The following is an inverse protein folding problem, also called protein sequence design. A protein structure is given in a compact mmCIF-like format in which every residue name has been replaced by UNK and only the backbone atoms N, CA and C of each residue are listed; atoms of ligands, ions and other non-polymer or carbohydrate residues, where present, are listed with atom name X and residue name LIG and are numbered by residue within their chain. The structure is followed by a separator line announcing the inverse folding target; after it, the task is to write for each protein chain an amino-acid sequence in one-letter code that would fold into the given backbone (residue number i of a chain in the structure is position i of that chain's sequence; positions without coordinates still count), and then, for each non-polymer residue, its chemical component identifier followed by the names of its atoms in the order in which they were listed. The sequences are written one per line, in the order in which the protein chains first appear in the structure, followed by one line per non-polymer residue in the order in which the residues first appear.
data_IF_960325122803
#
_entry.id   IF_960325122803
#
_cell.length_a   1.000
_cell.length_b   1.000
_cell.length_c   1.000
_cell.angle_alpha   90.00
_cell.angle_beta   90.00
_cell.angle_gamma   90.00
#
_symmetry.space_group_name_H-M   'P 1'
#
loop_
_entity.id
_entity.type
_entity.pdbx_description
1 polymer ?
#
# COMPACT_ATOMS: atom_id res chain seq x y z
N UNK A 1 -16.76 2.19 -30.80
CA UNK A 1 -15.24 2.34 -29.42
C UNK A 1 -16.13 3.70 -28.90
N UNK A 2 -16.24 3.70 -28.00
CA UNK A 2 -16.86 5.15 -26.68
C UNK A 2 -15.75 5.34 -26.23
N UNK A 3 -14.96 6.27 -26.37
CA UNK A 3 -13.62 7.17 -25.77
C UNK A 3 -14.48 7.44 -24.59
N UNK A 4 -12.94 7.26 -23.47
CA UNK A 4 -13.42 7.06 -21.76
C UNK A 4 -13.22 8.65 -21.61
N UNK A 5 -14.65 8.70 -21.18
CA UNK A 5 -14.50 10.47 -20.27
C UNK A 5 -13.61 10.49 -19.35
N UNK A 6 -12.67 11.15 -19.81
CA UNK A 6 -11.91 11.45 -18.48
C UNK A 6 -12.49 12.13 -17.69
N UNK A 7 -13.16 11.70 -16.35
CA UNK A 7 -13.80 12.94 -15.41
C UNK A 7 -12.71 13.73 -14.75
N UNK A 8 -12.28 14.85 -15.31
CA UNK A 8 -11.27 15.55 -14.68
C UNK A 8 -11.72 16.06 -13.83
N UNK A 9 -11.57 15.48 -12.20
CA UNK A 9 -12.08 15.83 -10.63
C UNK A 9 -11.16 17.43 -11.01
N UNK A 10 -11.75 18.80 -10.95
CA UNK A 10 -11.25 19.70 -11.33
C UNK A 10 -10.85 20.31 -9.83
N UNK A 11 -10.86 19.42 -8.95
CA UNK A 11 -10.70 20.22 -7.19
C UNK A 11 -9.34 18.99 -6.47
N UNK A 12 -8.81 19.92 -6.11
CA UNK A 12 -7.62 19.62 -5.31
C UNK A 12 -8.13 18.93 -4.24
N UNK A 13 -8.14 17.49 -3.86
CA UNK A 13 -8.36 16.71 -2.30
C UNK A 13 -6.90 16.32 -2.07
N UNK A 14 -6.98 16.24 -0.61
CA UNK A 14 -5.96 16.17 -0.01
C UNK A 14 -5.54 15.07 0.00
N UNK A 15 -7.32 13.95 0.08
CA UNK A 15 -7.02 12.48 0.50
C UNK A 15 -6.73 11.77 -1.01
N UNK A 16 -5.85 11.87 -1.62
CA UNK A 16 -6.35 11.24 -3.25
C UNK A 16 -6.07 11.94 -4.88
N UNK A 17 -5.92 13.54 -4.66
CA UNK A 17 -5.97 14.27 -6.30
C UNK A 17 -4.16 14.67 -6.32
N UNK A 18 -3.56 13.41 -6.31
CA UNK A 18 -1.71 13.90 -6.00
C UNK A 18 -2.12 13.01 -7.65
N UNK A 19 -1.70 13.86 -8.94
CA UNK A 19 -1.06 13.12 -9.81
C UNK A 19 0.41 13.18 -9.95
N UNK A 20 1.34 12.08 -10.17
CA UNK A 20 2.66 11.98 -9.70
C UNK A 20 3.41 10.61 -11.34
N UNK A 21 4.68 10.67 -11.12
CA UNK A 21 5.42 9.74 -12.54
C UNK A 21 5.39 8.61 -11.31
N UNK A 22 6.14 7.38 -11.72
CA UNK A 22 7.19 6.52 -11.39
C UNK A 22 8.60 7.34 -11.03
N UNK A 23 8.91 7.65 -11.32
CA UNK A 23 10.29 8.37 -11.41
C UNK A 23 10.21 9.45 -9.90
N UNK A 24 9.11 10.36 -10.11
CA UNK A 24 8.98 11.20 -8.64
C UNK A 24 8.89 10.67 -7.79
N UNK A 25 7.60 9.35 -7.73
CA UNK A 25 7.00 8.80 -6.23
C UNK A 25 8.29 8.20 -5.82
N UNK A 26 8.73 7.50 -6.38
CA UNK A 26 10.53 6.72 -6.15
C UNK A 26 10.94 7.62 -5.65
N UNK A 27 11.28 8.83 -6.02
CA UNK A 27 12.41 9.92 -5.23
C UNK A 27 11.88 10.27 -3.61
N UNK A 28 10.31 10.11 -3.84
CA UNK A 28 9.56 10.75 -2.31
C UNK A 28 10.10 9.31 -1.00
N UNK A 29 9.85 8.04 -2.06
CA UNK A 29 10.21 7.15 -1.17
C UNK A 29 11.50 6.75 -0.76
N UNK A 30 12.66 7.18 -1.44
CA UNK A 30 14.27 7.04 -1.38
C UNK A 30 14.10 8.28 -0.29
N UNK A 31 13.44 9.30 -0.23
CA UNK A 31 14.21 10.04 0.63
C UNK A 31 13.09 10.07 2.40
N UNK A 32 11.95 9.08 1.98
CA UNK A 32 11.06 8.49 3.45
C UNK A 32 12.30 7.75 3.76
N UNK A 33 13.05 6.35 3.30
CA UNK A 33 13.64 5.49 3.59
C UNK A 33 15.47 5.95 4.02
N UNK A 34 15.41 7.44 3.60
CA UNK A 34 16.40 7.91 4.12
C UNK A 34 16.34 8.61 5.14
N UNK A 35 14.88 9.42 5.70
CA UNK A 35 14.84 10.36 6.54
C UNK A 35 14.61 8.98 7.77
N UNK A 36 14.18 7.62 7.58
CA UNK A 36 14.00 6.84 8.31
C UNK A 36 15.39 6.00 9.19
N UNK A 37 16.38 6.07 8.11
CA UNK A 37 17.64 5.44 8.33
C UNK A 37 18.62 6.65 9.07
N UNK A 38 18.25 8.07 9.19
CA UNK A 38 18.13 8.83 10.01
C UNK A 38 17.94 9.02 11.56
N UNK A 39 17.01 8.03 11.91
CA UNK A 39 16.12 7.99 12.72
C UNK A 39 14.97 9.22 12.95
N UNK A 40 14.79 9.85 11.74
CA UNK A 40 13.80 11.11 11.81
C UNK A 40 12.86 11.29 12.67
N UNK A 41 12.57 12.56 13.54
CA UNK A 41 11.34 12.53 14.29
C UNK A 41 10.29 12.44 13.18
N UNK A 42 10.12 12.62 12.04
CA UNK A 42 9.04 12.35 11.01
C UNK A 42 8.53 11.11 10.80
N UNK A 43 9.57 10.26 10.55
CA UNK A 43 9.12 8.88 10.29
C UNK A 43 8.99 8.30 11.69
N UNK A 44 9.61 8.20 12.62
CA UNK A 44 9.12 8.08 14.07
C UNK A 44 7.73 7.99 13.80
N UNK A 45 6.82 9.44 13.96
CA UNK A 45 5.76 9.67 14.07
C UNK A 45 4.53 9.01 13.08
N UNK A 46 5.31 9.02 11.35
CA UNK A 46 4.75 8.39 10.74
C UNK A 46 4.53 7.05 11.01
N UNK A 47 5.56 6.21 11.19
CA UNK A 47 5.77 4.67 11.32
C UNK A 47 5.28 4.09 13.12
N UNK A 48 4.94 5.45 13.39
CA UNK A 48 4.32 4.63 15.14
C UNK A 48 3.29 4.25 14.90
N UNK A 49 3.01 2.65 15.77
CA UNK A 49 2.24 1.95 15.52
C UNK A 49 1.23 2.60 16.31
N UNK A 50 -0.27 3.00 16.02
CA UNK A 50 -1.39 3.45 16.61
C UNK A 50 -2.80 2.74 16.34
N UNK A 51 -3.02 2.12 15.32
CA UNK A 51 -4.04 1.55 15.36
C UNK A 51 -4.17 -0.09 14.84
N UNK A 52 -4.36 -0.61 15.74
CA UNK A 52 -4.29 -2.17 15.12
C UNK A 52 -5.40 -2.34 14.58
N UNK A 53 -5.31 -2.60 13.43
CA UNK A 53 -6.62 -3.26 12.28
C UNK A 53 -6.69 -4.73 12.15
N UNK A 54 -7.94 -5.02 12.66
CA UNK A 54 -8.84 -6.24 13.51
C UNK A 54 -9.52 -6.55 12.03
N UNK A 55 -10.61 -5.57 11.25
CA UNK A 55 -10.86 -5.79 10.08
C UNK A 55 -11.04 -6.94 8.96
N UNK A 56 -12.06 -7.65 8.63
CA UNK A 56 -11.98 -8.32 7.91
C UNK A 56 -11.05 -8.31 6.11
N UNK A 57 -11.80 -6.77 6.10
CA UNK A 57 -11.20 -6.17 4.93
C UNK A 57 -11.20 -4.89 4.91
N UNK A 58 -10.43 -3.79 4.19
CA UNK A 58 -10.34 -2.20 4.39
C UNK A 58 -11.13 -1.57 3.85
N UNK A 59 -12.03 -2.44 3.05
CA UNK A 59 -13.16 -1.42 2.64
C UNK A 59 -14.75 -2.57 2.27
N UNK A 60 -15.76 -1.60 2.16
CA UNK A 60 -17.30 -2.54 1.98
C UNK A 60 -17.62 -3.48 3.10
N UNK A 61 -18.64 -4.23 2.97
CA UNK A 61 -19.15 -4.31 4.44
C UNK A 61 -18.61 -5.47 5.56
N UNK A 62 -17.17 -6.01 4.71
CA UNK A 62 -16.39 -6.75 5.86
C UNK A 62 -15.78 -5.87 6.56
N UNK A 63 -15.10 -4.80 6.33
CA UNK A 63 -14.80 -3.80 6.85
C UNK A 63 -15.26 -3.54 8.45
N UNK A 64 -16.34 -3.66 8.63
CA UNK A 64 -17.30 -3.67 9.82
C UNK A 64 -17.12 -5.15 10.68
N UNK A 65 -16.74 -6.13 10.51
CA UNK A 65 -16.22 -7.39 10.91
C UNK A 65 -14.96 -7.55 11.74
N UNK A 66 -14.72 -8.49 12.37
CA UNK A 66 -13.52 -8.28 13.12
C UNK A 66 -13.03 -9.79 12.70
N UNK A 67 -11.45 -10.07 12.74
CA UNK A 67 -10.71 -10.97 12.31
C UNK A 67 -9.79 -11.22 13.17
N UNK A 68 -8.71 -11.98 13.18
CA UNK A 68 -7.85 -12.43 14.02
C UNK A 68 -6.52 -12.73 12.44
N UNK A 69 -7.16 -12.59 11.05
CA UNK A 69 -6.34 -13.31 10.17
C UNK A 69 -5.06 -12.60 9.91
N UNK A 70 -5.38 -11.18 10.22
CA UNK A 70 -4.12 -10.17 9.82
C UNK A 70 -3.44 -10.28 11.72
N UNK A 71 -3.51 -10.78 12.27
CA UNK A 71 -2.34 -10.85 13.51
C UNK A 71 -1.07 -11.38 13.27
N UNK A 72 -1.35 -12.51 12.82
CA UNK A 72 0.01 -13.22 12.09
C UNK A 72 0.92 -12.21 11.53
N UNK A 73 0.88 -10.81 10.69
CA UNK A 73 1.70 -10.06 10.32
C UNK A 73 1.53 -8.64 10.99
N UNK A 74 1.19 -8.76 11.82
CA UNK A 74 0.72 -7.15 13.06
C UNK A 74 0.47 -6.37 12.21
N UNK A 75 -1.11 -6.40 11.42
CA UNK A 75 -1.74 -5.16 10.60
C UNK A 75 -1.89 -4.16 11.59
N UNK A 76 -1.42 -3.08 11.33
CA UNK A 76 -1.50 -1.97 12.42
C UNK A 76 -1.90 -0.40 11.27
N UNK A 77 -1.76 0.19 11.91
CA UNK A 77 -1.91 1.82 10.77
C UNK A 77 -1.22 2.85 11.84
N UNK A 78 -0.02 3.33 11.02
CA UNK A 78 0.74 4.68 11.30
C UNK A 78 -0.46 5.89 11.23
N UNK A 79 0.55 6.93 11.03
CA UNK A 79 -0.27 8.53 10.26
C UNK A 79 0.25 8.28 8.90
N UNK A 80 -1.48 8.28 8.08
CA UNK A 80 -1.24 7.57 6.81
C UNK A 80 -0.52 6.67 5.79
N UNK A 81 0.17 5.96 7.13
CA UNK A 81 0.64 4.64 6.56
C UNK A 81 0.25 3.36 7.10
N UNK A 82 -0.16 2.58 5.87
CA UNK A 82 -0.53 0.79 6.66
C UNK A 82 1.37 0.16 7.21
N UNK A 83 0.93 -0.29 7.83
CA UNK A 83 2.46 -0.96 9.05
C UNK A 83 2.42 -2.71 9.18
N UNK A 84 2.75 -2.94 8.59
CA UNK A 84 3.47 -4.84 9.26
C UNK A 84 3.92 -4.50 9.92
N UNK A 85 4.07 -5.29 11.31
CA UNK A 85 4.52 -4.80 12.57
C UNK A 85 5.27 -6.07 12.79
N UNK A 86 4.90 -7.61 12.48
CA UNK A 86 5.48 -8.74 12.71
C UNK A 86 6.05 -9.19 11.25
N UNK A 87 7.13 -8.86 10.76
CA UNK A 87 8.05 -10.05 9.69
C UNK A 87 9.51 -9.76 10.15
N UNK A 88 10.02 -10.88 9.64
CA UNK A 88 11.46 -11.32 9.84
C UNK A 88 12.36 -10.05 9.46
N UNK A 89 12.28 -9.42 8.22
CA UNK A 89 12.52 -7.69 7.90
C UNK A 89 12.51 -6.75 8.33
N UNK A 90 11.93 -6.81 9.94
CA UNK A 90 11.42 -5.71 10.55
C UNK A 90 10.34 -5.12 9.76
N UNK A 91 9.92 -3.57 10.02
CA UNK A 91 8.40 -3.25 9.85
C UNK A 91 8.45 -2.93 8.56
N UNK A 92 7.49 -3.77 8.16
CA UNK A 92 6.99 -3.09 6.72
C UNK A 92 6.13 -1.92 6.39
N UNK A 93 6.14 -1.05 5.93
CA UNK A 93 5.53 0.33 5.74
C UNK A 93 4.88 0.37 4.21
N UNK A 94 3.54 0.27 4.16
CA UNK A 94 3.00 0.55 2.87
C UNK A 94 2.13 1.84 2.93
N UNK A 95 1.70 2.09 1.53
CA UNK A 95 0.66 2.90 0.96
C UNK A 95 0.26 2.74 -0.29
N UNK A 96 -1.37 2.44 -0.10
CA UNK A 96 -2.04 1.77 -1.49
C UNK A 96 -2.98 3.09 -1.95
N UNK A 97 -3.21 3.30 -2.86
CA UNK A 97 -4.44 3.96 -3.76
C UNK A 97 -5.32 4.10 -4.99
N UNK A 98 -6.20 3.76 -5.03
CA UNK A 98 -7.22 3.65 -6.35
C UNK A 98 -8.31 4.62 -6.61
N UNK A 99 -7.98 4.91 -7.82
CA UNK A 99 -8.94 5.74 -8.54
C UNK A 99 -9.27 5.21 -9.81
N UNK A 100 -10.42 5.47 -10.73
CA UNK A 100 -11.09 4.81 -11.81
C UNK A 100 -9.95 5.25 -12.75
N UNK A 101 -9.27 3.90 -13.46
CA UNK A 101 -8.63 3.36 -14.74
C UNK A 101 -7.03 3.92 -13.70
N UNK A 102 -6.76 4.44 -12.28
CA UNK A 102 -5.53 3.91 -11.74
C UNK A 102 -5.42 3.62 -10.43
N UNK A 103 -3.87 2.76 -10.34
CA UNK A 103 -3.96 2.22 -9.01
C UNK A 103 -2.44 2.19 -8.84
N UNK A 104 -2.08 2.36 -7.40
CA UNK A 104 -0.97 1.92 -7.28
C UNK A 104 -1.13 1.54 -5.39
N UNK A 105 0.62 0.53 -5.23
CA UNK A 105 0.47 0.26 -4.45
C UNK A 105 2.25 0.48 -3.92
N UNK A 106 2.67 0.83 -2.89
CA UNK A 106 4.36 0.97 -2.23
C UNK A 106 4.29 0.41 -0.96
N UNK A 107 5.50 -0.42 -0.80
CA UNK A 107 6.17 -0.80 0.39
C UNK A 107 7.36 -0.66 0.58
N UNK A 108 7.39 0.00 1.90
CA UNK A 108 9.23 -0.42 2.11
C UNK A 108 9.40 -1.18 3.37
N UNK A 109 10.62 -1.61 3.18
CA UNK A 109 11.41 -2.19 4.64
C UNK A 109 12.71 -1.13 5.35
N UNK A 110 12.44 -0.37 5.72
CA UNK A 110 13.30 0.53 6.25
C UNK A 110 15.06 -0.04 6.47
N UNK A 111 14.75 -0.99 7.19
CA UNK A 111 15.62 -1.88 8.31
C UNK A 111 16.45 -2.38 7.27
N UNK A 112 16.20 -2.52 5.70
CA UNK A 112 16.82 -3.45 4.45
C UNK A 112 16.97 -2.38 3.65
N UNK A 113 16.92 -1.05 3.89
CA UNK A 113 17.01 -0.15 2.43
C UNK A 113 15.81 -0.43 1.44
N UNK A 114 15.65 -1.19 1.28
CA UNK A 114 14.26 -1.59 0.52
C UNK A 114 12.91 -1.17 0.40
N UNK A 115 12.75 -0.87 -0.70
CA UNK A 115 11.36 -0.43 -1.16
C UNK A 115 10.47 -0.61 -3.07
N UNK A 116 9.84 -1.19 -2.85
CA UNK A 116 8.89 -1.34 -3.87
C UNK A 116 7.74 -0.40 -4.66
N UNK A 117 7.71 0.20 -5.64
CA UNK A 117 6.63 0.67 -6.22
C UNK A 117 6.00 0.27 -7.16
N UNK A 118 4.58 -0.16 -7.26
CA UNK A 118 3.79 -0.68 -8.26
C UNK A 118 2.88 0.33 -8.67
N UNK A 119 2.62 0.72 -9.90
CA UNK A 119 1.74 1.75 -10.88
C UNK A 119 1.40 1.02 -11.54
N UNK A 120 -0.25 1.67 -11.86
CA UNK A 120 -0.58 1.33 -13.29
C UNK A 120 -2.19 2.27 -13.67
N UNK A 121 -2.08 2.41 -15.03
CA UNK A 121 -3.35 2.95 -15.74
C UNK A 121 -4.58 1.94 -16.56
N UNK A 122 -4.36 0.90 -14.68
CA UNK A 122 -5.67 0.18 -15.56
C UNK A 122 -6.75 -0.38 -13.70
N UNK A 123 -7.66 -0.71 -14.06
CA UNK A 123 -8.41 -1.13 -12.81
C UNK A 123 -7.94 -2.10 -12.19
N UNK A 124 -7.56 -3.47 -13.83
CA UNK A 124 -7.04 -4.66 -13.20
C UNK A 124 -5.96 -4.53 -12.82
N UNK A 125 -4.89 -3.89 -12.22
CA UNK A 125 -3.46 -3.79 -11.75
C UNK A 125 -3.36 -4.79 -10.61
N UNK A 126 -4.02 -4.57 -9.96
CA UNK A 126 -4.14 -5.21 -8.45
C UNK A 126 -4.41 -6.59 -8.32
N UNK A 127 -4.86 -7.01 -9.30
CA UNK A 127 -4.99 -8.54 -9.65
C UNK A 127 -3.64 -9.13 -9.85
N UNK A 128 -2.25 -8.50 -10.36
CA UNK A 128 -1.81 -9.12 -10.02
C UNK A 128 -0.26 -8.44 -9.16
N UNK A 129 -0.77 -7.64 -8.17
CA UNK A 129 0.37 -7.34 -7.38
C UNK A 129 0.89 -8.31 -6.27
N UNK A 130 0.29 -9.15 -5.74
CA UNK A 130 0.77 -9.97 -5.15
C UNK A 130 1.96 -10.94 -5.53
N UNK A 131 1.31 -11.68 -6.95
CA UNK A 131 2.47 -12.22 -7.61
C UNK A 131 3.68 -11.30 -7.40
N UNK A 132 3.19 -9.80 -8.68
CA UNK A 132 4.28 -9.18 -8.52
C UNK A 132 5.62 -8.81 -7.34
N UNK A 133 4.72 -8.53 -6.07
CA UNK A 133 5.49 -8.66 -4.63
C UNK A 133 6.10 -9.71 -4.55
N UNK A 134 5.61 -11.04 -4.46
CA UNK A 134 6.13 -12.11 -4.60
C UNK A 134 7.76 -12.18 -5.42
N UNK A 135 7.42 -11.79 -6.56
CA UNK A 135 8.90 -12.17 -7.34
C UNK A 135 9.76 -11.08 -7.33
N UNK A 136 9.60 -9.92 -7.02
CA UNK A 136 10.10 -8.52 -6.28
C UNK A 136 10.82 -8.97 -5.28
N UNK A 137 10.16 -9.21 -4.36
CA UNK A 137 10.84 -9.13 -2.83
C UNK A 137 10.52 -10.76 -2.34
N UNK A 138 10.00 -11.43 -2.77
CA UNK A 138 9.51 -12.38 -1.76
C UNK A 138 8.71 -12.82 -1.16
N UNK A 139 7.75 -11.70 -1.22
CA UNK A 139 6.79 -11.33 0.03
C UNK A 139 5.34 -12.31 0.05
N UNK A 140 5.74 -12.66 1.11
CA UNK A 140 4.22 -13.62 1.79
C UNK A 140 3.50 -12.73 2.71
N UNK A 141 3.86 -11.32 3.19
CA UNK A 141 3.72 -10.49 4.51
C UNK A 141 2.42 -9.74 3.76
N UNK A 142 2.35 -8.94 2.52
CA UNK A 142 1.21 -7.80 2.44
C UNK A 142 0.15 -8.22 2.32
N UNK A 143 -0.96 -7.85 3.13
CA UNK A 143 -2.37 -8.56 3.37
C UNK A 143 -2.98 -8.42 2.69
N UNK A 144 -2.63 -9.08 1.12
CA UNK A 144 -3.54 -8.75 -0.33
C UNK A 144 -5.25 -8.90 -0.37
N UNK A 145 -5.40 -10.05 0.67
CA UNK A 145 -6.87 -10.31 1.19
C UNK A 145 -7.99 -9.13 2.02
N UNK A 146 -7.01 -8.45 2.80
CA UNK A 146 -7.50 -7.52 3.09
C UNK A 146 -7.66 -6.44 2.16
N UNK A 147 -6.78 -5.97 1.06
CA UNK A 147 -6.49 -5.07 0.28
C UNK A 147 -8.02 -5.31 -1.18
N UNK A 148 -7.72 -6.72 -0.81
CA UNK A 148 -8.82 -6.76 -2.11
C UNK A 148 -8.21 -7.11 -3.40
N UNK A 149 -6.72 -7.49 -3.08
CA UNK A 149 -6.08 -7.76 -4.39
C UNK A 149 -6.47 -9.09 -4.70
N UNK A 150 -7.41 -9.67 -5.80
CA UNK A 150 -7.79 -10.71 -5.63
C UNK A 150 -6.59 -11.07 -6.97
N UNK A 151 -6.07 -12.71 -6.92
CA UNK A 151 -5.24 -12.62 -7.54
C UNK A 151 -6.06 -13.37 -9.08
N UNK A 152 -5.36 -12.64 -10.12
CA UNK A 152 -5.44 -12.95 -11.73
C UNK A 152 -6.08 -14.57 -11.80
N UNK A 153 -5.60 -15.81 -11.33
CA UNK A 153 -5.62 -16.95 -11.83
C UNK A 153 -6.77 -17.06 -10.41
N UNK A 154 -7.16 -16.70 -9.55
CA UNK A 154 -8.16 -16.62 -8.07
C UNK A 154 -9.62 -16.79 -8.47
N UNK A 155 -9.61 -15.67 -9.67
CA UNK A 155 -11.17 -14.58 -10.22
C UNK A 155 -11.63 -15.98 -11.21
N UNK A 156 -11.96 -17.03 -10.41
CA UNK A 156 -13.56 -17.56 -11.85
C UNK A 156 -14.53 -17.57 -11.09
#
# INVERSE_FOLDING_TARGET
MNEAKQYKKFEAGAAGSMETTPVDYTKFLEHILALESQNSPITQLLFSPNIVINSKKQFGPESLETTTENERIGLNYGMAWGLITKTPYGKGVFKEGHSEGFQHYSILYPEHHLGVLLISNSDNAESIFKELLKITIGDIYTPWEWESYIPFNEGN
#
